data_IF_318874006400
#
_entry.id   IF_318874006400
#
_cell.length_a   1.000
_cell.length_b   1.000
_cell.length_c   1.000
_cell.angle_alpha   90.00
_cell.angle_beta   90.00
_cell.angle_gamma   90.00
#
_symmetry.space_group_name_H-M   'P 1'
#
loop_
_entity.id
_entity.type
_entity.pdbx_description
1 polymer ?
#
# COMPACT_ATOMS: atom_id res chain seq x y z
N UNK A 1 -61.21 39.92 16.67
CA UNK A 1 -60.19 40.36 16.11
C UNK A 1 -58.76 39.88 16.16
N UNK A 2 -58.59 39.28 17.75
CA UNK A 2 -56.90 39.47 18.32
C UNK A 2 -56.82 37.80 18.25
N UNK A 3 -58.21 36.71 18.61
CA UNK A 3 -57.83 35.34 17.94
C UNK A 3 -57.39 35.00 16.45
N UNK A 4 -57.72 35.83 15.33
CA UNK A 4 -57.67 35.96 14.12
C UNK A 4 -56.08 36.16 13.47
N UNK A 5 -55.58 36.76 14.24
CA UNK A 5 -54.25 37.64 14.18
C UNK A 5 -53.20 36.48 15.23
N UNK A 6 -53.82 35.96 15.76
CA UNK A 6 -53.14 34.57 16.65
C UNK A 6 -52.85 33.26 15.59
N UNK A 7 -53.73 33.18 15.05
CA UNK A 7 -54.13 32.30 14.12
C UNK A 7 -53.12 32.23 12.20
N UNK A 8 -52.78 33.33 12.35
CA UNK A 8 -52.41 33.49 11.05
C UNK A 8 -50.67 34.18 11.62
N UNK A 9 -50.28 35.05 13.00
CA UNK A 9 -48.88 34.89 13.19
C UNK A 9 -48.02 32.71 13.66
N UNK A 10 -49.05 32.51 14.17
CA UNK A 10 -48.75 30.74 14.11
C UNK A 10 -48.83 29.80 12.61
N UNK A 11 -49.48 30.31 11.86
CA UNK A 11 -49.47 29.71 10.57
C UNK A 11 -48.01 30.53 10.21
N UNK A 12 -47.77 31.86 10.22
CA UNK A 12 -46.63 31.88 9.68
C UNK A 12 -45.06 32.10 10.42
N UNK A 13 -45.10 31.37 11.43
CA UNK A 13 -44.25 30.30 12.44
C UNK A 13 -43.95 29.11 11.83
N UNK A 14 -45.00 28.73 11.95
CA UNK A 14 -45.03 27.19 11.06
C UNK A 14 -44.34 27.08 9.59
N UNK A 15 -44.66 28.12 8.99
CA UNK A 15 -44.10 28.09 7.52
C UNK A 15 -42.38 28.75 7.78
N UNK A 16 -42.12 29.02 8.55
CA UNK A 16 -40.98 29.84 8.92
C UNK A 16 -40.08 28.57 9.63
N UNK A 17 -40.97 27.63 10.66
CA UNK A 17 -40.06 26.23 10.71
C UNK A 17 -39.98 25.41 10.11
N UNK A 18 -40.66 25.28 8.71
CA UNK A 18 -40.78 24.34 7.77
C UNK A 18 -39.60 24.58 6.64
N UNK A 19 -39.48 25.93 6.55
CA UNK A 19 -38.26 26.44 5.65
C UNK A 19 -36.77 26.21 6.25
N UNK A 20 -36.80 26.64 7.84
CA UNK A 20 -35.49 26.50 8.62
C UNK A 20 -34.78 25.03 8.48
N UNK A 21 -35.52 23.91 8.01
CA UNK A 21 -35.49 22.86 8.06
C UNK A 21 -34.99 21.71 6.98
N UNK A 22 -35.59 22.60 5.70
CA UNK A 22 -35.10 22.52 4.56
C UNK A 22 -33.73 23.06 3.96
N UNK A 23 -32.90 22.49 5.21
CA UNK A 23 -31.45 22.70 4.59
C UNK A 23 -31.05 21.93 3.27
N UNK A 24 -30.44 22.34 2.26
CA UNK A 24 -29.84 21.58 0.94
C UNK A 24 -28.86 20.78 2.10
N UNK A 25 -28.84 19.67 2.16
CA UNK A 25 -27.97 18.36 2.52
C UNK A 25 -27.07 18.72 0.86
N UNK A 26 -25.93 19.52 1.23
CA UNK A 26 -25.31 19.32 0.22
C UNK A 26 -24.24 18.26 0.22
N UNK A 27 -24.67 16.89 -0.68
CA UNK A 27 -24.12 16.15 -0.48
C UNK A 27 -22.91 16.35 -1.30
N UNK A 28 -22.12 16.62 0.09
CA UNK A 28 -20.08 16.57 -1.04
C UNK A 28 -19.69 15.57 -1.28
N UNK A 29 -19.57 15.22 -2.64
CA UNK A 29 -19.38 14.71 -3.43
C UNK A 29 -17.65 14.50 -2.56
N UNK A 30 -17.13 12.90 -2.53
CA UNK A 30 -15.77 13.01 -1.83
C UNK A 30 -14.91 13.02 -3.07
N UNK A 31 -14.49 14.30 -2.61
CA UNK A 31 -13.20 15.06 -3.79
C UNK A 31 -11.54 14.08 -3.59
N UNK A 32 -11.54 12.79 -4.50
CA UNK A 32 -11.08 11.57 -4.84
C UNK A 32 -9.86 12.25 -5.37
N UNK A 33 -8.67 12.74 -4.32
CA UNK A 33 -7.47 13.27 -5.17
C UNK A 33 -6.47 11.81 -5.70
N UNK A 34 -5.95 11.52 -6.62
CA UNK A 34 -5.15 10.80 -7.34
C UNK A 34 -3.86 11.39 -7.32
N UNK A 35 -2.99 10.16 -7.50
CA UNK A 35 -1.33 10.44 -8.26
C UNK A 35 -1.21 9.64 -8.66
N UNK A 36 -0.81 9.75 -9.94
CA UNK A 36 -0.36 8.87 -10.89
C UNK A 36 1.14 8.42 -10.19
N UNK A 37 1.67 7.36 -10.26
CA UNK A 37 2.67 6.95 -10.34
C UNK A 37 3.16 5.83 -11.68
N UNK A 38 4.59 6.41 -12.27
CA UNK A 38 4.43 6.01 -13.48
C UNK A 38 6.41 5.93 -13.42
N UNK A 39 6.87 5.63 -14.46
CA UNK A 39 7.98 5.68 -15.36
C UNK A 39 8.61 6.98 -15.26
N UNK A 40 7.75 7.85 -15.47
CA UNK A 40 7.97 9.02 -15.60
C UNK A 40 8.90 10.08 -13.87
N UNK A 41 8.11 9.30 -13.30
CA UNK A 41 7.78 9.99 -11.65
C UNK A 41 9.10 8.91 -10.85
N UNK A 42 9.87 7.93 -11.66
CA UNK A 42 10.94 7.21 -11.47
C UNK A 42 10.52 5.74 -11.40
N UNK A 43 9.31 5.18 -11.22
CA UNK A 43 9.07 4.37 -11.52
C UNK A 43 9.88 2.96 -12.11
N UNK A 44 10.46 1.91 -11.82
CA UNK A 44 11.66 1.12 -12.53
C UNK A 44 11.09 0.52 -13.92
N UNK A 45 9.45 0.16 -13.67
CA UNK A 45 8.98 -0.45 -14.92
C UNK A 45 7.15 -0.04 -14.73
N UNK A 46 6.59 -0.08 -16.01
CA UNK A 46 4.91 0.27 -15.80
C UNK A 46 4.14 -0.84 -15.54
N UNK A 47 4.30 -2.12 -15.32
CA UNK A 47 4.41 -3.28 -15.17
C UNK A 47 4.35 -3.78 -13.63
N UNK A 48 3.14 -3.50 -12.79
CA UNK A 48 3.50 -3.25 -11.37
C UNK A 48 2.62 -4.88 -11.25
N UNK A 49 3.73 -5.74 -10.39
CA UNK A 49 3.10 -7.01 -10.10
C UNK A 49 2.02 -7.17 -8.82
N UNK A 50 2.94 -6.71 -7.61
CA UNK A 50 2.28 -6.31 -6.37
C UNK A 50 2.73 -4.88 -6.17
N UNK A 51 1.69 -5.00 -4.83
CA UNK A 51 2.22 -3.35 -3.85
C UNK A 51 1.53 -4.05 -2.44
N UNK A 52 2.43 -2.99 -1.62
CA UNK A 52 2.00 -2.91 -0.11
C UNK A 52 2.46 -1.70 0.50
N UNK A 53 1.00 -1.57 1.29
CA UNK A 53 1.66 -0.43 2.31
C UNK A 53 2.13 -0.56 3.83
N UNK A 54 3.19 -0.46 3.95
CA UNK A 54 4.28 -0.84 5.28
C UNK A 54 3.68 -0.47 6.48
N UNK A 55 3.87 -0.58 8.07
CA UNK A 55 3.69 -0.01 9.39
C UNK A 55 4.36 1.26 8.93
N UNK A 56 5.35 1.90 8.51
CA UNK A 56 5.55 2.98 8.30
C UNK A 56 4.38 3.89 7.25
N UNK A 57 3.87 3.57 6.74
CA UNK A 57 3.14 4.04 5.37
C UNK A 57 4.00 4.19 3.82
N UNK A 58 5.48 3.48 4.27
CA UNK A 58 5.72 2.94 2.81
C UNK A 58 4.87 2.68 2.02
N UNK A 59 5.02 2.89 0.42
CA UNK A 59 4.22 2.38 -0.51
C UNK A 59 5.74 1.63 -1.66
N UNK A 60 5.73 0.36 -0.94
CA UNK A 60 6.76 -0.84 -1.77
C UNK A 60 6.08 -1.35 -3.31
N UNK A 61 6.69 -1.01 -4.29
CA UNK A 61 5.93 -1.40 -5.74
C UNK A 61 7.00 -1.96 -6.03
N UNK A 62 6.51 -3.63 -7.01
CA UNK A 62 7.06 -4.32 -7.15
C UNK A 62 7.04 -4.64 -8.61
N UNK A 63 7.98 -4.70 -9.35
CA UNK A 63 7.73 -4.78 -10.92
C UNK A 63 8.52 -5.84 -11.61
N UNK A 64 8.40 -6.14 -12.75
CA UNK A 64 9.19 -7.30 -13.49
C UNK A 64 10.85 -6.58 -13.44
N UNK A 65 11.29 -4.95 -13.41
CA UNK A 65 12.60 -4.89 -13.24
C UNK A 65 13.01 -3.96 -12.23
N UNK A 66 12.54 -4.65 -10.90
CA UNK A 66 13.06 -3.75 -9.23
C UNK A 66 12.20 -3.69 -8.58
N UNK A 67 12.42 -3.18 -7.35
CA UNK A 67 11.57 -2.82 -6.19
C UNK A 67 11.30 -1.17 -5.79
N UNK A 68 10.36 -0.84 -6.08
CA UNK A 68 10.44 0.76 -5.89
C UNK A 68 10.02 0.76 -4.43
N UNK A 69 10.19 2.11 -3.58
CA UNK A 69 9.49 2.33 -2.22
C UNK A 69 9.48 3.73 -2.54
N UNK A 70 8.15 4.30 -2.44
CA UNK A 70 7.59 5.46 -2.18
C UNK A 70 7.18 5.93 -0.91
N UNK A 71 8.11 7.02 -0.61
CA UNK A 71 7.80 8.02 0.94
C UNK A 71 6.87 9.20 0.98
N UNK A 72 6.23 9.22 -0.01
CA UNK A 72 4.73 10.05 -0.26
C UNK A 72 5.54 11.11 -1.05
N UNK A 73 6.62 11.69 -1.30
CA UNK A 73 7.85 12.64 -2.07
C UNK A 73 8.30 12.19 -3.08
N UNK A 74 9.35 10.80 -2.78
CA UNK A 74 10.46 10.05 -3.23
C UNK A 74 10.20 8.92 -3.89
N UNK A 75 10.46 8.42 -4.86
CA UNK A 75 10.51 7.42 -5.41
C UNK A 75 12.00 6.75 -5.57
N UNK A 76 12.22 6.00 -4.62
CA UNK A 76 13.62 5.04 -4.33
C UNK A 76 13.77 3.38 -5.06
N UNK A 77 14.23 3.45 -5.85
CA UNK A 77 14.28 1.89 -6.70
C UNK A 77 15.75 1.21 -6.13
N UNK A 78 15.42 -0.10 -5.80
CA UNK A 78 15.97 -1.24 -5.66
C UNK A 78 16.44 -1.73 -6.76
N UNK A 79 17.40 -2.44 -7.00
CA UNK A 79 17.79 -3.29 -8.06
C UNK A 79 18.82 -4.12 -8.18
N UNK A 80 18.75 -5.18 -8.11
CA UNK A 80 20.00 -6.15 -8.40
C UNK A 80 21.20 -6.33 -9.07
N UNK A 81 22.34 -6.31 -8.23
CA UNK A 81 23.32 -5.67 -8.38
C UNK A 81 24.41 -7.53 -8.27
N UNK A 82 24.99 -7.49 -9.71
CA UNK A 82 25.52 -9.03 -9.25
C UNK A 82 26.94 -9.12 -8.73
N UNK A 83 27.21 -9.95 -7.67
CA UNK A 83 28.05 -10.00 -7.40
C UNK A 83 28.29 -9.24 -5.99
N UNK A 84 26.36 -8.47 -5.69
CA UNK A 84 26.30 -7.78 -4.48
C UNK A 84 25.25 -7.98 -3.46
N UNK A 85 25.80 -9.41 -2.41
CA UNK A 85 24.62 -9.87 -2.06
C UNK A 85 23.66 -9.40 -0.40
N UNK A 86 23.87 -7.91 -0.97
CA UNK A 86 22.97 -7.10 -0.27
C UNK A 86 21.89 -6.01 -0.51
N UNK A 87 22.25 -6.91 -2.13
CA UNK A 87 20.96 -6.07 -2.99
C UNK A 87 19.72 -7.52 -3.51
N UNK A 88 18.66 -7.32 -4.23
CA UNK A 88 18.02 -7.99 -4.69
C UNK A 88 18.46 -9.31 -5.07
N UNK A 89 17.89 -10.46 -4.54
CA UNK A 89 18.35 -11.95 -5.71
C UNK A 89 17.94 -11.69 -6.96
N UNK A 90 16.75 -10.68 -8.11
CA UNK A 90 16.40 -10.55 -8.91
C UNK A 90 15.77 -8.91 -9.15
N UNK A 91 15.66 -8.42 -10.36
CA UNK A 91 14.52 -7.62 -10.51
C UNK A 91 13.13 -7.58 -11.07
N UNK A 92 13.08 -9.13 -10.95
CA UNK A 92 11.97 -9.17 -10.95
C UNK A 92 11.02 -9.91 -9.95
N UNK A 93 10.27 -8.51 -9.09
CA UNK A 93 9.85 -8.90 -8.28
C UNK A 93 8.32 -9.52 -8.23
N UNK A 94 8.20 -10.63 -7.16
CA UNK A 94 7.04 -11.83 -7.46
C UNK A 94 6.23 -11.45 -5.95
N UNK A 95 6.46 -11.20 -5.20
CA UNK A 95 5.57 -10.69 -3.87
C UNK A 95 6.13 -9.44 -2.66
N UNK A 96 5.57 -8.90 -2.30
CA UNK A 96 5.83 -8.27 -1.19
C UNK A 96 5.17 -8.46 -0.11
N UNK A 97 6.03 -9.10 1.06
CA UNK A 97 5.12 -8.71 2.43
C UNK A 97 5.41 -8.32 3.74
N UNK A 98 4.85 -7.49 5.14
CA UNK A 98 5.25 -7.77 6.19
C UNK A 98 4.58 -8.66 7.16
N UNK A 99 5.33 -8.94 7.93
CA UNK A 99 4.75 -9.66 8.64
C UNK A 99 4.32 -9.07 10.37
N UNK A 100 4.02 -9.83 10.84
CA UNK A 100 3.41 -9.41 12.29
C UNK A 100 4.70 -8.58 13.46
N UNK A 101 6.03 -8.72 12.65
CA UNK A 101 6.84 -8.15 13.41
C UNK A 101 7.79 -7.07 12.48
N UNK A 102 6.95 -6.45 11.49
CA UNK A 102 7.12 -5.45 11.20
C UNK A 102 8.99 -5.80 9.82
N UNK A 103 8.67 -7.45 10.07
CA UNK A 103 9.98 -7.34 9.01
C UNK A 103 8.79 -7.48 7.61
N UNK A 104 10.32 -6.96 6.57
CA UNK A 104 9.39 -6.84 5.07
C UNK A 104 10.07 -7.89 4.29
N UNK A 105 9.36 -8.65 3.67
CA UNK A 105 9.93 -9.94 2.70
C UNK A 105 9.80 -9.45 1.57
N UNK A 106 10.63 -9.66 0.44
CA UNK A 106 10.41 -9.44 -0.81
C UNK A 106 10.70 -10.53 -1.46
N UNK A 107 10.42 -11.53 -2.12
CA UNK A 107 10.16 -12.58 -3.07
C UNK A 107 10.47 -12.61 -4.60
N UNK A 108 11.39 -12.86 -5.43
CA UNK A 108 11.90 -12.71 -6.75
C UNK A 108 11.69 -13.81 -7.45
N UNK A 109 11.78 -13.89 -8.75
CA UNK A 109 11.94 -14.76 -9.66
C UNK A 109 13.41 -15.88 -9.14
N UNK A 110 14.32 -15.31 -8.28
CA UNK A 110 15.72 -15.84 -8.00
C UNK A 110 15.86 -16.40 -6.27
N UNK A 111 14.77 -15.99 -5.98
CA UNK A 111 14.59 -16.35 -4.56
C UNK A 111 13.84 -15.11 -3.39
N UNK A 112 13.49 -15.34 -2.01
CA UNK A 112 13.12 -14.36 -1.24
C UNK A 112 14.28 -13.86 -0.81
N UNK A 113 14.30 -12.66 -0.29
CA UNK A 113 15.31 -12.06 0.88
C UNK A 113 14.04 -11.20 1.84
N UNK A 114 14.67 -10.71 2.89
CA UNK A 114 14.64 -10.17 4.11
C UNK A 114 15.14 -8.25 3.82
N UNK A 115 14.24 -7.38 3.53
CA UNK A 115 15.01 -6.08 3.69
C UNK A 115 15.25 -5.64 5.25
N UNK A 116 16.84 -5.08 5.19
CA UNK A 116 17.41 -4.52 6.64
C UNK A 116 17.13 -3.75 6.70
N UNK A 117 15.95 -2.65 7.00
CA UNK A 117 15.68 -1.15 7.35
C UNK A 117 16.91 -0.52 7.78
N UNK A 118 17.82 -0.97 8.98
CA UNK A 118 18.69 -0.31 9.44
C UNK A 118 19.99 0.30 8.42
N UNK A 119 20.67 -0.69 7.60
CA UNK A 119 21.52 -1.17 6.61
C UNK A 119 20.93 -0.46 5.26
N UNK A 120 20.05 -0.33 4.90
CA UNK A 120 18.64 -0.02 3.62
C UNK A 120 19.55 -1.29 2.61
N UNK A 121 19.19 -2.44 3.19
CA UNK A 121 19.99 -3.40 1.91
C UNK A 121 19.03 -4.48 2.31
N UNK A 122 19.31 -6.11 1.38
CA UNK A 122 18.78 -6.90 1.24
C UNK A 122 19.82 -8.62 1.67
N UNK A 123 19.14 -8.99 2.61
CA UNK A 123 19.35 -10.35 3.07
C UNK A 123 19.01 -11.45 2.34
N UNK A 124 19.66 -12.14 1.48
CA UNK A 124 18.92 -13.66 0.67
C UNK A 124 18.28 -14.66 1.61
N UNK A 125 17.92 -15.25 1.84
CA UNK A 125 17.69 -16.77 2.26
C UNK A 125 17.76 -17.39 1.64
N UNK A 126 18.42 -18.71 2.32
CA UNK A 126 18.72 -19.59 1.64
C UNK A 126 18.46 -20.89 2.80
N UNK A 127 18.37 -22.21 2.04
CA UNK A 127 18.49 -23.73 2.78
C UNK A 127 19.57 -24.44 2.22
N UNK A 128 20.36 -24.75 3.19
CA UNK A 128 21.92 -25.35 2.60
C UNK A 128 22.08 -24.81 1.20
N UNK A 129 22.56 -23.24 1.47
CA UNK A 129 23.54 -22.61 0.49
C UNK A 129 22.69 -22.55 -0.93
N UNK A 130 21.38 -22.63 -0.97
CA UNK A 130 20.17 -22.73 -2.28
C UNK A 130 19.34 -21.37 -1.81
N UNK A 131 19.09 -21.13 -2.90
CA UNK A 131 17.68 -19.93 -2.83
C UNK A 131 16.77 -20.59 -2.61
N UNK A 132 16.02 -19.87 -2.15
CA UNK A 132 14.35 -20.57 -1.38
C UNK A 132 13.36 -20.10 -2.88
N UNK A 133 12.82 -20.80 -3.58
CA UNK A 133 11.78 -20.51 -4.57
C UNK A 133 10.63 -20.36 -3.63
N UNK A 134 9.74 -19.17 -4.13
CA UNK A 134 8.30 -19.32 -3.84
C UNK A 134 7.28 -19.48 -4.44
N UNK A 135 6.60 -20.00 -4.40
CA UNK A 135 5.59 -20.09 -5.22
C UNK A 135 3.50 -19.41 -4.55
N UNK A 136 3.73 -19.84 -3.01
CA UNK A 136 3.12 -19.17 -2.53
C UNK A 136 3.26 -18.72 -1.01
N UNK A 137 2.54 -17.79 -0.44
CA UNK A 137 3.12 -17.64 0.95
C UNK A 137 1.88 -17.84 2.28
N UNK A 138 2.00 -17.24 3.28
CA UNK A 138 0.59 -17.69 4.42
C UNK A 138 1.31 -16.76 5.42
N UNK A 139 0.85 -15.62 6.05
CA UNK A 139 1.42 -14.72 7.10
C UNK A 139 0.77 -15.44 8.12
N UNK A 140 1.27 -15.80 9.29
CA UNK A 140 1.48 -16.32 10.29
C UNK A 140 1.69 -14.82 11.73
N UNK A 141 1.45 -15.23 12.98
CA UNK A 141 1.89 -14.83 13.91
C UNK A 141 3.24 -14.68 14.20
N UNK A 142 4.25 -14.21 14.20
CA UNK A 142 5.74 -13.72 14.21
C UNK A 142 6.62 -14.24 13.32
N UNK A 143 5.55 -14.67 11.75
CA UNK A 143 6.39 -15.28 10.53
C UNK A 143 5.53 -15.04 9.21
N UNK A 144 6.22 -15.83 8.09
CA UNK A 144 5.83 -15.80 7.20
C UNK A 144 6.23 -17.62 6.66
N UNK A 145 5.10 -18.33 6.20
CA UNK A 145 4.96 -19.42 6.16
C UNK A 145 5.41 -19.65 4.87
N UNK A 146 5.80 -20.45 3.66
CA UNK A 146 6.22 -20.48 2.12
C UNK A 146 6.33 -21.41 2.00
N UNK A 147 5.67 -21.74 0.63
CA UNK A 147 5.29 -22.71 -0.13
C UNK A 147 6.05 -22.73 -1.69
N UNK A 148 6.81 -23.94 -1.85
CA UNK A 148 7.75 -23.72 -3.15
C UNK A 148 8.85 -24.44 -3.01
N UNK A 149 9.85 -25.13 -4.22
CA UNK A 149 10.75 -25.95 -4.31
C UNK A 149 12.11 -25.03 -3.20
N UNK A 150 12.45 -26.43 -2.42
CA UNK A 150 13.29 -25.11 -2.06
C UNK A 150 13.41 -25.07 -0.13
N UNK A 151 12.12 -24.74 0.12
CA UNK A 151 11.43 -24.74 1.18
C UNK A 151 11.00 -25.77 1.82
N UNK A 152 12.29 -26.62 2.83
CA UNK A 152 11.90 -27.25 4.06
C UNK A 152 12.93 -27.09 5.00
#
# INVERSE_FOLDING_TARGET
MWLFMRKILFKIYLLFFFVGIAQPILSQSPYYYYKQLGIKEGLSQSKVQCVLNDHRGYLWIGTESGLNCYDRDHLKQYLHRPGDERTLPSNNITFIAEDSLCNLWVATMNGICLYDRGSDSFRTLSNNGKPIYVASYLLVEGGILLGGSGAI
#
